data_IF_351161130104
#
_entry.id   IF_351161130104
#
_cell.length_a   1.000
_cell.length_b   1.000
_cell.length_c   1.000
_cell.angle_alpha   90.00
_cell.angle_beta   90.00
_cell.angle_gamma   90.00
#
_symmetry.space_group_name_H-M   'P 1'
#
loop_
_entity.id
_entity.type
_entity.pdbx_description
1 polymer ?
#
# COMPACT_ATOMS: atom_id res chain seq x y z
N UNK A 1 4.55 14.52 -21.72
CA UNK A 1 3.41 14.63 -21.04
C UNK A 1 3.29 14.79 -19.14
N UNK A 2 3.12 16.04 -18.57
CA UNK A 2 2.84 16.20 -17.55
C UNK A 2 1.92 15.05 -16.98
N UNK A 3 2.73 14.64 -16.13
CA UNK A 3 1.93 13.26 -15.22
C UNK A 3 1.28 14.30 -14.37
N UNK A 4 -0.48 14.41 -13.95
CA UNK A 4 -0.76 14.82 -12.95
C UNK A 4 -0.70 13.76 -11.77
N UNK A 5 -0.22 14.47 -10.94
CA UNK A 5 0.07 14.18 -9.22
C UNK A 5 -1.49 13.66 -8.90
N UNK A 6 -1.27 12.44 -8.43
CA UNK A 6 -2.66 11.42 -7.94
C UNK A 6 -3.39 12.35 -6.80
N UNK A 7 -4.62 12.62 -6.08
CA UNK A 7 -4.77 13.03 -5.06
C UNK A 7 -3.96 11.87 -3.95
N UNK A 8 -3.50 12.62 -2.21
CA UNK A 8 -3.31 12.00 -1.60
C UNK A 8 -3.83 10.99 -1.06
N UNK A 9 -5.41 11.47 -0.52
CA UNK A 9 -6.53 10.79 0.40
C UNK A 9 -6.99 9.28 -0.54
N UNK A 10 -7.01 9.83 -1.78
CA UNK A 10 -7.75 8.98 -2.78
C UNK A 10 -7.01 7.67 -3.02
N UNK A 11 -5.20 7.61 -3.11
CA UNK A 11 -4.29 6.71 -2.82
C UNK A 11 -4.14 6.21 -1.60
N UNK A 12 -4.13 6.57 -1.00
CA UNK A 12 -4.27 6.08 0.63
C UNK A 12 -5.57 5.12 0.72
N UNK A 13 -6.86 5.84 0.22
CA UNK A 13 -8.07 5.08 0.70
C UNK A 13 -7.98 3.62 -0.17
N UNK A 14 -7.51 3.83 -1.57
CA UNK A 14 -6.88 3.06 -2.56
C UNK A 14 -6.06 1.74 -1.78
N UNK A 15 -4.92 2.01 -1.42
CA UNK A 15 -3.66 1.22 -0.79
C UNK A 15 -4.68 0.71 0.38
N UNK A 16 -5.53 1.59 1.40
CA UNK A 16 -6.20 0.53 2.41
C UNK A 16 -7.48 -0.36 2.15
N UNK A 17 -8.52 -0.09 0.79
CA UNK A 17 -9.44 -1.36 0.50
C UNK A 17 -8.67 -2.25 -0.51
N UNK A 18 -7.32 -2.14 -0.82
CA UNK A 18 -6.32 -3.42 -1.82
C UNK A 18 -5.95 -4.19 -0.50
N UNK A 19 -4.92 -3.32 0.66
CA UNK A 19 -4.69 -4.13 1.88
C UNK A 19 -5.77 -4.99 2.50
N UNK A 20 -6.73 -4.24 2.50
CA UNK A 20 -7.81 -5.08 3.57
C UNK A 20 -8.52 -6.36 2.46
N UNK A 21 -8.43 -6.40 1.23
CA UNK A 21 -8.60 -7.45 -0.23
C UNK A 21 -7.61 -8.62 0.08
N UNK A 22 -6.37 -7.98 -0.24
CA UNK A 22 -5.38 -8.84 0.31
C UNK A 22 -4.89 -9.74 1.93
N UNK A 23 -5.42 -9.28 2.59
CA UNK A 23 -5.56 -9.60 3.58
C UNK A 23 -6.99 -10.55 4.16
N UNK A 24 -7.97 -10.22 3.81
CA UNK A 24 -8.99 -11.47 3.89
C UNK A 24 -8.71 -12.48 3.25
N UNK A 25 -8.69 -12.29 1.88
CA UNK A 25 -8.57 -13.52 1.07
C UNK A 25 -7.51 -14.67 1.60
N UNK A 26 -6.16 -13.66 2.18
CA UNK A 26 -5.31 -14.34 2.50
C UNK A 26 -5.64 -15.70 3.74
N UNK A 27 -6.38 -14.91 4.78
CA UNK A 27 -7.49 -15.53 5.69
C UNK A 27 -8.22 -16.43 5.27
N UNK A 28 -8.63 -15.94 3.90
CA UNK A 28 -9.68 -17.56 3.40
C UNK A 28 -9.23 -18.75 2.95
N UNK A 29 -7.74 -18.41 2.43
CA UNK A 29 -6.83 -19.59 1.51
C UNK A 29 -5.86 -20.30 3.24
N UNK A 30 -5.72 -19.49 4.28
CA UNK A 30 -5.25 -20.60 5.02
C UNK A 30 -6.00 -21.45 5.64
N UNK A 31 -7.80 -21.70 5.26
CA UNK A 31 -8.40 -22.78 5.41
C UNK A 31 -8.74 -23.16 4.34
N UNK A 32 -8.58 -22.65 3.32
CA UNK A 32 -9.06 -23.37 1.49
C UNK A 32 -7.52 -23.17 0.50
N UNK A 33 -6.38 -23.48 0.76
CA UNK A 33 -5.23 -23.46 0.13
C UNK A 33 -5.37 -23.58 -1.57
N UNK A 34 -5.96 -24.78 -1.79
CA UNK A 34 -6.65 -25.16 -2.97
C UNK A 34 -7.15 -24.37 -3.78
N UNK A 35 -7.92 -23.35 -3.27
CA UNK A 35 -8.93 -22.30 -4.14
C UNK A 35 -8.53 -21.58 -4.72
N UNK A 36 -8.53 -22.45 -6.20
CA UNK A 36 -8.39 -21.67 -7.65
C UNK A 36 -8.47 -20.07 -7.50
N UNK A 37 -10.17 -19.95 -7.66
CA UNK A 37 -10.56 -18.70 -7.52
C UNK A 37 -9.38 -17.50 -6.66
N UNK A 38 -9.91 -17.95 -5.48
CA UNK A 38 -9.01 -17.06 -4.33
C UNK A 38 -8.05 -17.22 -4.61
N UNK A 39 -6.68 -17.88 -4.95
CA UNK A 39 -5.60 -17.57 -5.41
C UNK A 39 -5.13 -16.63 -6.22
N UNK A 40 -6.50 -16.21 -7.49
CA UNK A 40 -6.15 -15.90 -8.81
C UNK A 40 -6.84 -14.49 -8.27
N UNK A 41 -7.41 -14.42 -7.44
CA UNK A 41 -7.88 -13.25 -6.55
C UNK A 41 -6.79 -12.08 -5.74
N UNK A 42 -6.36 -13.16 -4.72
CA UNK A 42 -5.32 -12.94 -3.86
C UNK A 42 -4.23 -12.19 -4.76
N UNK A 43 -3.72 -12.95 -6.03
CA UNK A 43 -2.98 -12.32 -7.37
C UNK A 43 -3.10 -11.12 -7.60
N UNK A 44 -4.18 -10.87 -8.16
CA UNK A 44 -4.76 -9.75 -8.21
C UNK A 44 -4.75 -8.41 -7.40
N UNK A 45 -5.38 -8.59 -6.57
CA UNK A 45 -5.08 -7.71 -5.62
C UNK A 45 -4.10 -7.42 -5.11
N UNK A 46 -3.31 -8.22 -4.82
CA UNK A 46 -1.65 -7.92 -4.32
C UNK A 46 -0.70 -7.27 -5.66
N UNK A 47 -1.24 -7.33 -6.89
CA UNK A 47 -0.17 -6.78 -8.14
C UNK A 47 -0.98 -5.15 -7.71
N UNK A 48 -2.50 -4.83 -7.48
CA UNK A 48 -3.19 -3.96 -7.56
C UNK A 48 -2.38 -2.96 -6.35
N UNK A 49 -2.03 -3.51 -5.12
CA UNK A 49 -1.96 -2.78 -4.12
C UNK A 49 -0.21 -2.61 -4.02
N UNK A 50 0.59 -3.46 -4.42
CA UNK A 50 1.89 -3.27 -4.92
C UNK A 50 2.27 -2.15 -5.75
N UNK A 51 1.19 -1.78 -6.95
CA UNK A 51 1.38 -0.53 -8.07
C UNK A 51 0.42 0.55 -7.16
N UNK A 52 -0.02 0.59 -6.20
CA UNK A 52 -0.62 1.72 -5.56
C UNK A 52 0.57 2.14 -4.89
N UNK A 53 1.45 1.37 -4.06
CA UNK A 53 1.99 1.80 -3.08
C UNK A 53 3.37 2.57 -3.84
N UNK A 54 3.95 2.12 -4.60
CA UNK A 54 4.75 1.93 -5.58
C UNK A 54 4.64 3.70 -6.45
N UNK A 55 3.47 4.04 -6.53
CA UNK A 55 2.54 5.22 -7.02
C UNK A 55 2.69 5.79 -6.20
N UNK A 56 2.08 5.65 -5.21
CA UNK A 56 2.23 6.51 -3.97
C UNK A 56 3.80 7.20 -3.42
N UNK A 57 4.74 5.63 -3.32
CA UNK A 57 6.04 6.15 -3.14
C UNK A 57 6.81 7.39 -3.97
N UNK A 58 6.29 7.26 -5.18
CA UNK A 58 6.92 8.05 -6.26
C UNK A 58 6.16 9.92 -6.31
N UNK A 59 5.48 10.13 -5.53
CA UNK A 59 4.33 11.02 -5.67
C UNK A 59 4.67 11.84 -3.80
N UNK A 60 4.72 10.50 -2.81
CA UNK A 60 4.35 11.00 -1.61
C UNK A 60 5.48 10.69 -0.07
N UNK A 61 6.87 9.76 -1.33
CA UNK A 61 7.56 9.60 -0.42
C UNK A 61 6.89 7.57 0.35
N UNK A 62 7.51 6.55 0.38
CA UNK A 62 7.20 5.13 1.07
C UNK A 62 6.61 5.31 2.13
N UNK A 63 5.57 4.39 1.86
CA UNK A 63 4.74 4.15 3.38
C UNK A 63 5.36 2.68 3.50
N UNK A 64 5.96 2.12 3.29
CA UNK A 64 6.33 0.79 3.47
C UNK A 64 8.04 0.75 3.54
N UNK A 65 9.15 -0.56 3.56
CA UNK A 65 10.34 -0.34 3.44
C UNK A 65 10.19 -1.19 1.93
N UNK A 66 9.46 -1.83 1.31
CA UNK A 66 9.42 -2.49 -0.05
C UNK A 66 9.68 -1.65 -1.06
N UNK A 67 9.36 -0.13 -0.74
CA UNK A 67 8.86 0.74 -1.64
C UNK A 67 10.03 2.07 -1.23
N UNK A 68 10.80 1.42 -0.55
CA UNK A 68 11.84 3.11 -0.43
C UNK A 68 12.74 2.78 -1.99
N UNK A 69 13.24 3.42 -2.18
CA UNK A 69 14.38 3.13 -3.29
C UNK A 69 15.59 3.86 -2.89
N UNK A 70 16.03 4.38 -1.90
CA UNK A 70 17.17 4.81 -1.73
C UNK A 70 17.83 5.04 -0.25
N UNK A 71 18.81 4.64 0.04
CA UNK A 71 19.23 4.59 1.51
C UNK A 71 18.87 6.10 2.25
N UNK A 72 18.72 7.18 1.76
CA UNK A 72 18.14 8.38 1.73
C UNK A 72 16.67 8.34 2.40
N UNK A 73 15.95 7.71 1.44
CA UNK A 73 13.76 7.62 1.74
C UNK A 73 14.01 6.59 2.65
N UNK A 74 14.98 5.98 3.38
CA UNK A 74 14.98 5.13 4.38
C UNK A 74 14.62 5.48 5.72
N UNK A 75 14.93 7.01 5.49
CA UNK A 75 14.83 7.78 7.11
C UNK A 75 13.85 9.11 6.66
N UNK A 76 13.01 9.38 5.64
CA UNK A 76 12.51 10.47 5.42
C UNK A 76 10.95 10.19 5.96
N UNK A 77 10.50 9.14 6.35
CA UNK A 77 9.42 8.39 7.10
C UNK A 77 9.27 9.30 8.30
N UNK A 78 10.54 9.79 8.87
CA UNK A 78 10.35 10.54 10.42
C UNK A 78 10.26 11.81 10.20
N UNK A 79 10.03 12.58 8.74
CA UNK A 79 9.91 13.73 8.51
C UNK A 79 8.46 14.49 8.07
N UNK A 80 7.80 13.08 7.82
CA UNK A 80 6.00 13.14 8.24
C UNK A 80 5.78 13.20 9.38
N UNK A 81 4.84 14.28 9.66
CA UNK A 81 3.81 13.72 11.11
C UNK A 81 3.17 12.09 10.79
N UNK A 82 3.61 11.93 12.61
CA UNK A 82 2.79 10.88 12.39
C UNK A 82 1.77 10.81 12.32
N UNK A 83 0.61 9.53 12.29
CA UNK A 83 -0.21 9.35 12.17
C UNK A 83 -1.30 9.49 13.65
N UNK A 84 -0.28 9.35 14.53
CA UNK A 84 -0.47 9.80 15.99
C UNK A 84 -0.54 11.08 16.88
N UNK A 85 0.84 11.63 15.92
CA UNK A 85 0.84 13.31 16.48
C UNK A 85 -0.53 14.27 16.46
N UNK A 86 -1.19 13.82 15.75
CA UNK A 86 -2.53 14.79 15.70
C UNK A 86 -3.34 14.80 16.46
N UNK A 87 -3.52 13.13 17.48
CA UNK A 87 -4.02 13.53 18.63
C UNK A 87 -3.14 13.63 19.74
N UNK A 88 -3.06 14.78 20.15
CA UNK A 88 -2.06 15.70 21.17
C UNK A 88 -2.20 14.60 22.34
N UNK A 89 -1.11 14.72 22.76
CA UNK A 89 -0.93 15.05 24.40
C UNK A 89 -0.24 16.17 24.86
#
# INVERSE_FOLDING_TARGET
>A
MTESRPNRSELLEWINVVSFAVDDVKLFLDTHPCNEDALEYFEEFKKQRVQALKEYAKYYGPLTLDTACTPAEYWCWINEPWPWQEGGC
#
